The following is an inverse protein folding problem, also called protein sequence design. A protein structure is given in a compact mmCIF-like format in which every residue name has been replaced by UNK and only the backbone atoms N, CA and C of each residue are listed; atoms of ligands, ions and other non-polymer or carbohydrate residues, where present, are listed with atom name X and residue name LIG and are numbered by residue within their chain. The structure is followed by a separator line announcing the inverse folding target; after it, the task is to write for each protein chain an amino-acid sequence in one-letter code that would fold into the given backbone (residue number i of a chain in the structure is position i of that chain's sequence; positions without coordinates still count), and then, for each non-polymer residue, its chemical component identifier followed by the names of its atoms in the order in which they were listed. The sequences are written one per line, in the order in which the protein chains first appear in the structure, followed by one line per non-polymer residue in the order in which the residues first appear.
data_IF_422854891568
#
_entry.id   IF_422854891568
#
_cell.length_a   1.000
_cell.length_b   1.000
_cell.length_c   1.000
_cell.angle_alpha   90.00
_cell.angle_beta   90.00
_cell.angle_gamma   90.00
#
_symmetry.space_group_name_H-M   'P 1'
#
loop_
_entity.id
_entity.type
_entity.pdbx_description
1 polymer ?
#
# COMPACT_ATOMS: atom_id res chain seq x y z
N UNK A 1 -3.19 5.92 14.32
CA UNK A 1 -3.23 7.29 13.62
C UNK A 1 -1.61 7.65 13.17
N UNK A 2 -1.55 6.88 12.34
CA UNK A 2 -0.26 7.81 11.58
C UNK A 2 0.05 8.63 11.25
N UNK A 3 0.62 9.80 11.85
CA UNK A 3 0.60 11.50 11.05
C UNK A 3 1.23 11.29 9.50
N UNK A 4 1.64 9.88 9.00
CA UNK A 4 2.42 9.72 7.69
C UNK A 4 1.26 8.52 7.10
N UNK A 5 1.02 8.82 5.61
CA UNK A 5 0.28 7.70 5.04
C UNK A 5 1.08 7.58 3.58
N UNK A 6 1.16 6.95 2.90
CA UNK A 6 1.65 6.57 1.76
C UNK A 6 0.21 6.55 0.43
N UNK A 7 1.13 7.96 -0.36
CA UNK A 7 -0.32 8.75 -1.22
C UNK A 7 0.31 8.01 -2.49
N UNK A 8 -0.59 7.30 -3.06
CA UNK A 8 -0.69 7.19 -4.78
C UNK A 8 -1.82 7.55 -5.62
N UNK A 9 -1.22 7.79 -6.76
CA UNK A 9 -1.98 8.64 -7.61
C UNK A 9 -1.72 8.06 -9.07
N UNK A 10 -3.07 7.39 -9.78
CA UNK A 10 -2.80 5.65 -10.66
C UNK A 10 -3.44 7.19 -11.94
N UNK A 11 -1.71 7.29 -13.04
CA UNK A 11 -1.99 8.14 -13.98
C UNK A 11 -2.67 7.74 -15.28
N UNK A 12 -2.40 8.05 -16.61
CA UNK A 12 -3.18 7.70 -17.62
C UNK A 12 -1.84 6.62 -18.02
N UNK A 13 -1.08 5.60 -17.01
CA UNK A 13 -0.53 5.07 -18.12
C UNK A 13 -1.54 3.21 -18.04
N UNK A 14 -0.13 2.22 -18.00
CA UNK A 14 -0.90 0.94 -18.22
C UNK A 14 -2.08 0.89 -16.75
N UNK A 15 -3.41 -0.24 -17.12
CA UNK A 15 -4.24 -0.29 -16.38
C UNK A 15 -3.04 -1.27 -15.21
N UNK A 16 -1.98 -1.79 -15.55
CA UNK A 16 -1.41 -2.77 -14.15
C UNK A 16 -0.64 -1.57 -13.96
N UNK A 17 -0.75 -0.40 -13.61
CA UNK A 17 0.24 0.64 -12.88
C UNK A 17 0.02 0.44 -11.21
N UNK A 18 0.56 0.48 -10.51
CA UNK A 18 0.47 0.00 -8.97
C UNK A 18 1.48 0.77 -8.24
N UNK A 19 1.94 1.18 -7.08
CA UNK A 19 2.95 1.01 -6.47
C UNK A 19 2.64 -0.26 -5.60
N UNK A 20 4.87 0.00 -5.11
CA UNK A 20 5.66 -1.52 -4.87
C UNK A 20 5.90 -0.65 -3.03
N UNK A 21 6.02 -1.51 -2.03
CA UNK A 21 6.57 -1.29 -0.62
C UNK A 21 7.72 -2.44 -0.43
N UNK A 22 8.91 -1.80 -0.27
CA UNK A 22 9.86 -2.64 0.02
C UNK A 22 9.74 -3.08 1.64
N UNK A 23 9.48 -4.37 2.23
CA UNK A 23 9.47 -4.92 3.50
C UNK A 23 11.03 -4.94 4.40
N UNK A 24 11.44 -4.83 4.81
CA UNK A 24 12.48 -5.26 5.63
C UNK A 24 12.83 -6.76 6.41
N UNK A 25 11.23 -7.10 6.65
CA UNK A 25 11.46 -8.21 6.90
C UNK A 25 10.33 -9.26 5.86
N UNK A 26 10.95 -10.61 5.46
CA UNK A 26 10.01 -11.11 4.55
C UNK A 26 8.79 -11.36 5.33
N UNK A 27 7.91 -11.59 4.56
CA UNK A 27 6.33 -11.87 4.74
C UNK A 27 6.20 -13.76 5.50
N UNK A 28 5.87 -14.20 6.46
CA UNK A 28 5.85 -15.68 7.16
C UNK A 28 4.51 -15.75 7.60
N UNK A 29 4.11 -17.00 6.52
CA UNK A 29 2.59 -17.76 6.97
C UNK A 29 2.79 -17.93 8.56
N UNK A 30 3.87 -18.43 9.17
CA UNK A 30 4.08 -18.08 10.68
C UNK A 30 3.43 -16.95 11.79
N UNK A 31 3.33 -16.12 11.27
CA UNK A 31 2.80 -14.98 11.77
C UNK A 31 1.86 -14.42 11.09
N UNK A 32 1.00 -15.15 10.65
CA UNK A 32 -0.46 -15.28 9.78
C UNK A 32 -0.76 -15.17 8.45
N UNK A 33 -1.83 -15.46 8.12
CA UNK A 33 -2.08 -15.88 6.40
C UNK A 33 -2.71 -14.66 6.36
N UNK A 34 -3.92 -13.40 6.77
CA UNK A 34 -4.14 -12.50 6.56
C UNK A 34 -3.23 -10.92 6.69
N UNK A 35 -3.65 -10.49 5.32
CA UNK A 35 -2.85 -9.04 5.43
C UNK A 35 -4.08 -7.89 5.52
N UNK A 36 -3.58 -6.97 6.47
CA UNK A 36 -4.58 -5.54 6.42
C UNK A 36 -3.78 -4.37 6.28
N UNK A 37 -4.82 -3.37 5.96
CA UNK A 37 -4.13 -2.06 5.31
C UNK A 37 -5.16 -1.38 5.61
N UNK A 38 -4.91 0.18 5.98
CA UNK A 38 -5.96 0.95 6.65
C UNK A 38 -5.58 2.02 4.73
N UNK A 39 -6.84 1.87 3.92
CA UNK A 39 -6.91 2.57 2.67
C UNK A 39 -8.36 3.66 2.87
N UNK A 40 -7.68 4.76 2.31
CA UNK A 40 -8.35 5.93 2.35
C UNK A 40 -8.60 5.98 0.32
N UNK A 41 -9.86 5.96 0.11
CA UNK A 41 -10.85 6.90 -0.97
C UNK A 41 -11.54 7.61 -1.35
N UNK A 42 -11.88 8.61 -1.94
CA UNK A 42 -13.36 9.18 -2.09
C UNK A 42 -14.14 8.37 -3.23
N UNK A 43 -13.53 7.30 -3.62
CA UNK A 43 -14.30 6.71 -4.67
C UNK A 43 -14.48 5.46 -4.61
N UNK A 44 -15.78 4.48 -4.83
CA UNK A 44 -15.39 2.78 -4.71
C UNK A 44 -14.41 2.28 -5.56
N UNK A 45 -13.58 1.41 -5.58
CA UNK A 45 -12.73 0.70 -6.11
C UNK A 45 -12.37 -0.53 -5.55
N UNK A 46 -11.99 -1.35 -6.44
CA UNK A 46 -11.10 -2.66 -6.27
C UNK A 46 -9.49 -2.18 -5.64
N UNK A 47 -8.58 -2.72 -4.60
CA UNK A 47 -7.91 -2.37 -4.14
C UNK A 47 -7.11 -3.53 -4.29
N UNK A 48 -6.24 -3.76 -4.95
CA UNK A 48 -5.48 -5.35 -5.08
C UNK A 48 -4.21 -5.15 -4.54
N UNK A 49 -3.85 -6.19 -3.68
CA UNK A 49 -2.42 -6.52 -2.58
C UNK A 49 -1.92 -7.38 -3.86
N UNK A 50 -0.65 -7.20 -3.96
CA UNK A 50 0.01 -8.91 -4.51
C UNK A 50 1.47 -8.91 -4.27
N UNK A 51 1.69 -10.19 -3.73
CA UNK A 51 3.37 -10.73 -3.92
C UNK A 51 3.60 -11.13 -5.04
N UNK A 52 4.31 -9.85 -5.52
CA UNK A 52 4.64 -9.81 -6.80
C UNK A 52 5.64 -10.77 -7.52
N UNK A 53 6.88 -11.56 -6.95
CA UNK A 53 7.72 -12.15 -7.11
C UNK A 53 6.65 -14.30 -7.42
N UNK A 54 6.04 -13.88 -6.40
CA UNK A 54 5.19 -15.15 -5.92
C UNK A 54 3.82 -15.21 -7.11
N UNK A 55 3.75 -14.42 -7.73
CA UNK A 55 2.73 -14.45 -8.26
C UNK A 55 1.10 -14.53 -7.82
N UNK A 56 1.20 -14.16 -6.56
CA UNK A 56 -0.15 -14.02 -5.69
C UNK A 56 -0.65 -13.46 -5.33
N UNK A 57 -2.01 -13.09 -5.36
CA UNK A 57 -3.06 -11.42 -5.10
C UNK A 57 -4.48 -12.34 -4.55
N UNK A 58 -4.89 -10.85 -4.32
CA UNK A 58 -6.06 -10.54 -3.17
C UNK A 58 -6.44 -9.16 -3.48
N UNK A 59 -7.94 -9.14 -3.92
CA UNK A 59 -8.57 -8.25 -3.73
C UNK A 59 -9.48 -7.61 -2.83
N UNK A 60 -9.11 -6.59 -2.18
CA UNK A 60 -10.33 -5.98 -1.22
C UNK A 60 -11.28 -4.87 -2.24
N UNK A 61 -12.73 -4.35 -2.25
CA UNK A 61 -13.47 -4.09 -2.69
C UNK A 61 -13.38 -2.34 -1.43
N UNK A 62 -13.19 -1.16 -1.29
CA UNK A 62 -13.02 -0.07 -0.94
C UNK A 62 -14.50 0.65 -1.29
N UNK A 63 -15.13 1.15 -0.24
CA UNK A 63 -16.35 1.44 -0.70
C UNK A 63 -16.83 3.20 -0.95
N UNK A 64 -15.63 3.79 -0.80
CA UNK A 64 -15.34 5.18 -1.12
C UNK A 64 -15.46 5.81 -0.17
N UNK A 65 -15.76 5.93 1.23
CA UNK A 65 -16.24 6.49 2.55
C UNK A 65 -15.31 7.23 3.17
N UNK A 66 -13.84 7.33 2.35
CA UNK A 66 -13.00 7.80 3.23
C UNK A 66 -11.82 6.83 3.88
N UNK A 67 -11.39 6.55 4.84
CA UNK A 67 -10.10 5.44 5.21
C UNK A 67 -11.10 3.99 5.64
N UNK A 68 -10.79 3.03 5.28
CA UNK A 68 -11.82 2.08 5.72
C UNK A 68 -10.08 0.82 5.71
N UNK A 69 -10.79 -0.07 6.94
CA UNK A 69 -9.33 -1.12 6.97
C UNK A 69 -9.63 -2.22 6.14
N UNK A 70 -8.92 -2.64 4.98
CA UNK A 70 -9.37 -3.61 3.95
C UNK A 70 -8.37 -5.00 4.59
N UNK A 71 -8.74 -6.10 4.02
CA UNK A 71 -8.55 -6.83 4.45
C UNK A 71 -8.24 -8.38 3.65
N UNK A 72 -7.07 -8.57 3.47
CA UNK A 72 -6.67 -9.45 2.31
C UNK A 72 -6.10 -10.88 2.74
N UNK A 73 -7.04 -11.87 2.20
CA UNK A 73 -7.19 -13.38 3.20
C UNK A 73 -6.14 -14.08 2.56
N UNK A 74 -4.98 -14.94 2.39
CA UNK A 74 -3.90 -15.53 1.76
C UNK A 74 -3.97 -16.48 2.53
N UNK A 75 -5.31 -17.14 3.04
CA UNK A 75 -4.71 -18.82 3.80
C UNK A 75 -5.21 -19.91 2.78
N UNK A 76 -3.58 -20.75 3.17
CA UNK A 76 -3.45 -21.53 2.26
C UNK A 76 -2.30 -21.17 0.96
N UNK A 77 -2.11 -19.84 0.93
CA UNK A 77 -1.19 -19.30 -0.83
C UNK A 77 -0.63 -18.56 0.16
N UNK A 78 -0.32 -18.57 1.55
CA UNK A 78 0.19 -16.85 1.84
C UNK A 78 2.01 -17.49 1.47
N UNK A 79 2.64 -16.81 0.47
CA UNK A 79 3.96 -17.14 -0.15
C UNK A 79 4.96 -16.60 0.97
N UNK A 80 5.70 -17.41 1.24
CA UNK A 80 7.22 -17.66 1.73
C UNK A 80 8.23 -16.32 1.17
N UNK A 81 9.08 -15.47 1.96
CA UNK A 81 10.24 -15.13 1.59
C UNK A 81 10.19 -14.21 0.70
N UNK A 82 8.85 -13.16 0.95
CA UNK A 82 8.49 -12.23 -0.17
C UNK A 82 8.84 -10.89 0.52
N UNK A 83 9.50 -10.20 0.38
CA UNK A 83 10.04 -8.81 1.05
C UNK A 83 9.85 -7.57 0.27
N UNK A 84 9.12 -7.78 -1.18
CA UNK A 84 7.84 -6.50 -1.71
C UNK A 84 6.45 -6.89 -1.56
N UNK A 85 5.47 -6.20 -1.87
CA UNK A 85 4.13 -6.24 -1.61
C UNK A 85 4.08 -5.04 -2.50
N UNK A 86 2.84 -5.37 -3.62
CA UNK A 86 2.21 -3.93 -4.73
C UNK A 86 0.68 -4.14 -4.52
N UNK A 87 0.26 -2.67 -4.23
CA UNK A 87 -0.74 -2.41 -4.18
C UNK A 87 -1.31 -1.80 -5.76
N UNK A 88 -2.51 -2.19 -5.90
CA UNK A 88 -3.16 -1.56 -7.24
C UNK A 88 -4.31 -1.05 -7.19
N UNK A 89 -4.80 0.23 -7.53
CA UNK A 89 -5.72 1.15 -7.37
C UNK A 89 -6.44 0.57 -8.76
N UNK A 90 -7.67 -0.13 -8.71
CA UNK A 90 -8.28 -1.42 -9.63
C UNK A 90 -7.54 -1.34 -10.98
N UNK A 91 -6.77 -2.51 -10.71
CA UNK A 91 -5.88 -3.02 -11.95
C UNK A 91 -6.50 -3.02 -13.17
N UNK A 92 -7.55 -3.45 -13.46
CA UNK A 92 -8.37 -3.43 -14.46
C UNK A 92 -8.25 -2.23 -15.49
N UNK A 93 -8.25 -1.06 -14.49
CA UNK A 93 -8.79 0.17 -15.06
C UNK A 93 -7.40 1.18 -15.30
N UNK A 94 -7.52 1.96 -16.27
CA UNK A 94 -6.44 2.88 -16.69
C UNK A 94 -7.03 4.49 -15.92
N UNK A 95 -6.29 5.02 -15.27
CA UNK A 95 -6.55 6.13 -14.13
C UNK A 95 -5.81 7.39 -15.37
N UNK A 96 -6.57 8.53 -14.73
CA UNK A 96 -6.18 9.72 -15.40
C UNK A 96 -5.84 10.77 -15.01
N UNK A 97 -4.61 10.59 -13.20
CA UNK A 97 -3.83 11.31 -12.93
C UNK A 97 -4.89 12.22 -12.03
N UNK A 98 -6.32 12.12 -11.89
CA UNK A 98 -7.11 12.90 -10.90
C UNK A 98 -7.16 12.75 -9.38
N UNK A 99 -7.91 13.72 -8.71
CA UNK A 99 -7.81 12.90 -6.98
C UNK A 99 -9.20 11.80 -7.29
N UNK A 100 -9.42 12.02 -8.02
CA UNK A 100 -10.49 10.10 -8.13
C UNK A 100 -9.92 9.04 -8.13
N UNK A 101 -8.37 9.16 -8.51
CA UNK A 101 -7.46 7.97 -8.99
C UNK A 101 -6.51 8.00 -7.60
N UNK A 102 -6.84 9.08 -7.17
CA UNK A 102 -5.69 9.10 -5.28
C UNK A 102 -6.39 7.72 -4.59
N UNK A 103 -5.31 7.13 -4.02
CA UNK A 103 -5.40 6.40 -2.68
C UNK A 103 -4.60 6.71 -1.76
N UNK A 104 -4.36 6.56 -0.35
CA UNK A 104 -3.72 6.77 0.98
C UNK A 104 -3.87 5.22 1.40
N UNK A 105 -2.48 4.87 1.56
CA UNK A 105 -2.72 3.51 2.10
C UNK A 105 -1.65 4.08 3.58
N UNK A 106 -2.04 3.03 4.74
CA UNK A 106 -1.60 3.55 6.03
C UNK A 106 -1.22 1.41 6.86
N UNK A 107 -1.35 1.70 7.97
CA UNK A 107 -1.55 0.47 9.23
C UNK A 107 -1.39 -0.66 8.37
N UNK A 108 -0.39 -0.89 7.32
CA UNK A 108 -0.42 -2.04 7.02
C UNK A 108 0.36 -3.56 7.56
N UNK A 109 -0.32 -4.33 7.70
CA UNK A 109 -0.27 -5.22 9.37
C UNK A 109 -0.04 -6.85 8.77
N UNK A 110 0.05 -8.01 9.22
CA UNK A 110 0.21 -9.18 8.90
C UNK A 110 -0.55 -9.95 9.88
N UNK A 111 -1.41 -10.84 9.93
CA UNK A 111 -2.12 -11.34 11.19
C UNK A 111 -2.51 -12.66 11.30
N UNK A 112 -3.08 -13.59 11.95
CA UNK A 112 -3.63 -14.65 12.52
C UNK A 112 -4.91 -15.26 11.69
N UNK A 113 -5.68 -13.68 11.58
CA UNK A 113 -6.95 -14.18 10.86
C UNK A 113 -7.70 -14.55 12.54
N UNK A 114 -7.89 -13.56 13.61
CA UNK A 114 -9.09 -13.89 14.47
C UNK A 114 -9.88 -12.37 15.44
N UNK A 115 -10.03 -11.78 14.39
CA UNK A 115 -10.99 -10.53 15.07
C UNK A 115 -11.45 -9.87 13.56
N UNK A 116 -12.89 -10.19 13.45
CA UNK A 116 -13.43 -9.31 12.62
C UNK A 116 -14.65 -8.75 13.43
N UNK A 117 -13.78 -7.63 14.16
CA UNK A 117 -15.06 -6.96 14.59
C UNK A 117 -14.42 -5.75 15.97
N UNK A 118 -13.87 -4.87 15.96
CA UNK A 118 -14.14 -3.40 16.64
C UNK A 118 -13.34 -3.67 17.61
N UNK A 119 -12.49 -2.45 18.08
CA UNK A 119 -11.50 -2.10 19.01
C UNK A 119 -10.10 -3.03 19.10
N UNK A 120 -9.33 -2.31 18.09
CA UNK A 120 -7.93 -1.77 19.09
C UNK A 120 -7.03 -3.46 19.00
N UNK A 121 -6.57 -3.61 17.15
CA UNK A 121 -5.79 -5.07 17.47
C UNK A 121 -4.56 -5.19 18.44
N UNK A 122 -4.70 -6.00 19.22
CA UNK A 122 -3.96 -6.77 20.52
C UNK A 122 -2.78 -7.12 19.26
N UNK A 123 -1.50 -6.24 18.75
CA UNK A 123 -0.82 -6.53 18.10
C UNK A 123 0.19 -8.06 18.45
N UNK A 124 -0.28 -9.51 17.38
CA UNK A 124 0.43 -10.34 17.47
C UNK A 124 1.86 -9.69 17.20
N UNK A 125 3.22 -9.83 17.42
CA UNK A 125 4.22 -8.93 16.84
C UNK A 125 4.45 -8.78 15.28
N UNK A 126 3.81 -8.29 14.52
CA UNK A 126 4.11 -8.11 13.44
C UNK A 126 5.43 -7.35 12.97
N UNK A 127 6.00 -8.42 12.07
CA UNK A 127 7.38 -7.82 11.70
C UNK A 127 7.34 -6.68 10.78
N UNK A 128 6.40 -6.20 10.07
CA UNK A 128 5.85 -4.84 9.92
C UNK A 128 4.79 -4.04 10.47
N UNK A 129 5.12 -2.96 10.81
CA UNK A 129 4.54 -1.72 10.56
C UNK A 129 5.13 -0.89 9.99
N UNK A 130 4.97 -0.70 8.54
CA UNK A 130 5.21 0.82 7.71
C UNK A 130 4.06 1.87 8.53
N UNK A 131 4.69 2.81 9.18
CA UNK A 131 3.75 3.72 9.46
C UNK A 131 3.99 4.91 9.32
N UNK A 132 5.28 4.91 8.45
CA UNK A 132 5.54 6.42 7.86
C UNK A 132 5.37 7.25 9.01
N UNK A 133 6.00 7.09 10.07
CA UNK A 133 5.94 8.39 10.85
C UNK A 133 7.18 8.58 11.08
N UNK A 134 8.51 8.12 10.11
CA UNK A 134 9.56 8.81 10.39
C UNK A 134 9.57 9.89 9.29
N UNK A 135 10.59 10.61 9.47
CA UNK A 135 11.34 11.85 8.88
C UNK A 135 11.96 11.21 7.18
N UNK A 136 11.12 12.16 6.27
CA UNK A 136 11.23 11.85 4.99
C UNK A 136 12.31 11.16 4.85
N UNK A 137 13.88 11.49 5.02
CA UNK A 137 14.88 11.20 4.92
C UNK A 137 15.43 10.14 5.33
N UNK A 138 14.22 8.70 6.23
CA UNK A 138 14.62 7.70 6.58
C UNK A 138 14.34 6.78 6.18
N UNK A 139 12.93 7.51 4.93
CA UNK A 139 12.91 6.22 3.62
C UNK A 139 13.80 6.42 2.39
N UNK A 140 14.56 6.09 2.21
CA UNK A 140 15.20 6.30 0.82
C UNK A 140 14.34 6.52 -0.19
N UNK A 141 13.32 7.52 -0.34
CA UNK A 141 12.98 7.32 -1.45
C UNK A 141 13.15 7.86 -3.05
N UNK A 142 12.98 7.05 -3.56
CA UNK A 142 13.73 7.42 -5.39
C UNK A 142 12.30 7.52 -6.12
N UNK A 143 11.91 8.36 -6.78
CA UNK A 143 11.00 7.80 -8.09
C UNK A 143 11.94 7.31 -9.57
N UNK A 144 11.61 6.46 -10.16
CA UNK A 144 12.30 6.32 -11.70
C UNK A 144 11.27 6.52 -12.51
N UNK A 145 11.95 6.73 -13.64
CA UNK A 145 11.19 6.78 -14.96
C UNK A 145 10.45 7.94 -15.22
N UNK A 146 10.29 8.87 -14.59
CA UNK A 146 9.87 9.85 -14.22
C UNK A 146 8.39 9.76 -13.33
N UNK A 147 8.78 8.97 -12.34
CA UNK A 147 7.85 9.17 -11.80
C UNK A 147 8.41 10.21 -10.65
N UNK A 148 7.51 10.94 -9.59
CA UNK A 148 8.20 12.07 -8.61
C UNK A 148 7.34 11.27 -7.39
N UNK A 149 8.23 11.26 -6.52
CA UNK A 149 7.42 11.10 -4.79
C UNK A 149 8.05 12.41 -3.90
N UNK A 150 7.41 12.89 -3.30
CA UNK A 150 7.19 14.07 -2.48
C UNK A 150 6.60 13.44 -0.67
N UNK A 151 6.50 14.13 -0.16
CA UNK A 151 6.17 13.92 1.15
C UNK A 151 5.46 14.70 1.60
N UNK A 152 4.04 15.17 1.74
CA UNK A 152 3.46 16.46 2.01
C UNK A 152 2.00 15.62 2.67
N UNK A 153 1.54 17.01 3.76
CA UNK A 153 0.25 16.70 4.68
C UNK A 153 -1.22 16.11 3.40
N UNK A 154 -1.17 14.75 4.18
CA UNK A 154 -2.41 13.71 3.83
C UNK A 154 -3.74 14.27 3.82
N UNK A 155 -4.71 13.40 3.90
CA UNK A 155 -6.21 14.09 3.79
C UNK A 155 -7.14 14.52 4.98
N UNK A 156 -6.05 14.21 6.22
CA UNK A 156 -6.71 14.07 7.64
C UNK A 156 -5.46 15.37 8.16
N UNK A 157 -4.63 15.96 7.28
CA UNK A 157 -3.70 16.97 7.55
C UNK A 157 -1.92 16.16 7.83
N UNK A 158 -1.74 15.13 8.49
CA UNK A 158 -1.27 14.08 8.37
C UNK A 158 -0.12 14.13 7.22
N UNK A 159 1.24 13.99 7.55
CA UNK A 159 2.41 13.69 6.48
C UNK A 159 2.32 12.49 6.08
N UNK A 160 2.04 12.68 4.21
CA UNK A 160 2.18 11.63 3.63
C UNK A 160 3.06 11.38 2.60
N UNK A 161 3.44 10.42 1.60
CA UNK A 161 4.06 9.83 0.64
C UNK A 161 3.36 10.57 -0.36
N UNK A 162 3.61 11.13 -1.22
CA UNK A 162 2.67 12.18 -2.57
C UNK A 162 3.61 10.96 -3.58
N UNK A 163 3.03 10.54 -4.08
CA UNK A 163 3.74 9.64 -5.63
C UNK A 163 3.00 10.53 -6.80
N UNK A 164 3.18 11.08 -8.09
CA UNK A 164 3.37 11.44 -9.17
C UNK A 164 4.08 10.94 -10.18
N UNK A 165 3.19 10.54 -10.96
CA UNK A 165 3.63 9.53 -12.19
C UNK A 165 3.42 10.60 -13.63
N UNK A 166 4.83 10.79 -14.33
CA UNK A 166 4.80 11.82 -14.93
C UNK A 166 4.60 11.08 -16.46
N UNK A 167 4.88 11.86 -17.27
CA UNK A 167 4.62 11.35 -19.00
C UNK A 167 6.11 10.24 -19.28
N UNK A 168 6.75 9.34 -17.96
CA UNK A 168 7.35 8.96 -18.22
C UNK A 168 7.10 7.19 -19.16
N UNK A 169 8.07 6.43 -18.79
CA UNK A 169 7.94 4.59 -19.17
C UNK A 169 6.44 3.88 -18.29
N UNK A 170 5.95 2.97 -18.75
CA UNK A 170 4.55 2.43 -18.97
C UNK A 170 5.28 1.98 -17.28
N UNK A 171 6.58 1.66 -16.67
CA UNK A 171 7.31 1.20 -15.57
C UNK A 171 7.61 2.08 -14.72
N UNK A 172 7.19 3.31 -15.30
CA UNK A 172 7.63 4.51 -13.79
C UNK A 172 6.62 4.32 -12.36
N UNK A 173 7.73 4.15 -11.69
CA UNK A 173 7.08 4.13 -10.12
C UNK A 173 8.44 4.84 -9.08
N UNK A 174 8.12 4.49 -7.45
CA UNK A 174 8.50 5.40 -6.58
C UNK A 174 9.35 3.48 -5.86
N UNK A 175 10.22 3.75 -5.21
CA UNK A 175 10.80 3.05 -4.39
C UNK A 175 11.27 3.80 -3.35
N UNK A 176 10.64 2.80 -1.89
CA UNK A 176 10.88 3.21 -0.61
C UNK A 176 12.10 2.46 -0.16
N UNK A 177 13.58 2.65 0.25
CA UNK A 177 14.04 1.98 0.93
C UNK A 177 14.57 2.46 2.85
N UNK A 178 13.80 1.36 3.53
CA UNK A 178 13.57 1.31 4.90
C UNK A 178 15.61 0.60 5.55
N UNK A 179 15.86 2.07 5.72
CA UNK A 179 17.48 1.50 6.52
C UNK A 179 16.85 1.36 8.19
N UNK A 180 17.20 0.23 8.46
CA UNK A 180 17.12 -0.38 10.14
C UNK A 180 18.17 0.52 10.49
#
# INVERSE_FOLDING_TARGET
DGAVSLKYVKGAGQNWAGVWINLDTAVDAANGEIVTADVHSTVARDITLKFDAANVERVASHTGSGWESLSYDFTGAMPADQTKIAFFNDLSQQGDGTDAWTIYIDNLAQSTGGDTGGTDPVAATIALPVDFEEAADAYEIAGFDGGVATVEAGPDGAVSLKYVKGAGQNWAGVWINLDT
#
